data_IF_785385092015
#
_entry.id   IF_785385092015
#
_cell.length_a   1.000
_cell.length_b   1.000
_cell.length_c   1.000
_cell.angle_alpha   90.00
_cell.angle_beta   90.00
_cell.angle_gamma   90.00
#
_symmetry.space_group_name_H-M   'P 1'
#
loop_
_entity.id
_entity.type
_entity.pdbx_description
1 polymer ?
#
# COMPACT_ATOMS: atom_id res chain seq x y z
N UNK A 1 10.76 12.44 27.85
CA UNK A 1 9.39 12.63 27.91
C UNK A 1 8.71 11.77 27.05
N UNK A 2 8.39 10.62 27.10
CA UNK A 2 7.43 9.84 25.98
C UNK A 2 6.09 9.99 25.47
N UNK A 3 6.46 10.14 23.93
CA UNK A 3 4.87 10.90 23.18
C UNK A 3 4.76 9.33 23.28
N UNK A 4 3.93 9.01 23.27
CA UNK A 4 2.84 7.80 23.66
C UNK A 4 1.52 8.26 22.20
N UNK A 5 2.28 7.67 21.34
CA UNK A 5 1.76 7.83 20.29
C UNK A 5 -0.13 7.27 20.42
N UNK A 6 -1.00 8.27 20.34
CA UNK A 6 -2.66 7.81 21.01
C UNK A 6 -2.99 7.07 19.23
N UNK A 7 -2.95 5.91 19.23
CA UNK A 7 -3.47 4.86 18.28
C UNK A 7 -5.11 4.95 18.43
N UNK A 8 -5.82 5.83 17.48
CA UNK A 8 -7.08 5.43 17.06
C UNK A 8 -7.30 4.51 16.23
N UNK A 9 -8.73 4.40 16.51
CA UNK A 9 -9.38 3.45 16.01
C UNK A 9 -10.95 4.09 15.87
N UNK A 10 -11.16 3.93 14.54
CA UNK A 10 -12.51 4.37 13.76
C UNK A 10 -13.46 3.63 13.43
N UNK A 11 -14.56 3.21 14.21
CA UNK A 11 -15.73 2.26 14.51
C UNK A 11 -16.82 3.42 13.92
N UNK A 12 -16.92 4.46 13.22
CA UNK A 12 -18.11 5.10 12.76
C UNK A 12 -18.09 4.41 11.31
N UNK A 13 -17.14 4.20 10.65
CA UNK A 13 -18.45 2.83 9.58
C UNK A 13 -19.17 2.10 9.87
N UNK A 14 -18.93 1.30 11.02
CA UNK A 14 -19.66 0.26 11.14
C UNK A 14 -21.55 1.00 11.02
N UNK A 15 -21.54 2.26 11.93
CA UNK A 15 -23.03 2.78 12.06
C UNK A 15 -23.44 3.00 10.76
N UNK A 16 -22.76 3.69 9.83
CA UNK A 16 -22.88 3.93 8.25
C UNK A 16 -23.64 2.86 7.34
N UNK A 17 -23.06 1.88 7.65
CA UNK A 17 -23.08 0.78 6.49
C UNK A 17 -24.23 -0.32 6.91
N UNK A 18 -24.66 -0.10 8.56
CA UNK A 18 -25.58 -1.24 8.93
C UNK A 18 -25.45 -0.33 10.15
N UNK A 19 -27.17 0.18 10.49
CA UNK A 19 -27.34 0.74 12.11
C UNK A 19 -28.07 -0.22 12.56
N UNK A 20 -28.29 -1.30 12.45
CA UNK A 20 -28.86 -1.90 13.43
C UNK A 20 -27.96 -3.79 12.59
N UNK A 21 -27.34 -4.16 13.99
CA UNK A 21 -27.03 -5.61 13.56
C UNK A 21 -27.25 -6.59 14.63
N UNK A 22 -28.24 -7.57 13.88
CA UNK A 22 -28.78 -8.77 14.49
C UNK A 22 -27.80 -10.24 14.69
N UNK A 23 -27.99 -10.78 15.80
CA UNK A 23 -27.45 -11.63 16.26
C UNK A 23 -27.96 -12.82 17.14
N UNK A 24 -27.77 -14.02 16.39
CA UNK A 24 -29.06 -15.21 16.60
C UNK A 24 -27.73 -16.03 17.75
N UNK A 25 -28.38 -15.71 19.04
CA UNK A 25 -27.68 -17.14 20.17
C UNK A 25 -27.85 -18.16 19.64
N UNK A 26 -27.68 -18.87 19.14
CA UNK A 26 -28.22 -20.48 18.66
C UNK A 26 -28.25 -21.11 20.28
N UNK A 27 -27.44 -21.40 20.97
CA UNK A 27 -27.68 -22.26 22.16
C UNK A 27 -28.41 -21.78 23.34
N UNK A 28 -28.84 -20.21 22.86
CA UNK A 28 -29.36 -19.98 24.05
C UNK A 28 -30.57 -19.00 24.05
N UNK A 29 -31.03 -19.28 22.88
CA UNK A 29 -32.47 -19.02 22.28
C UNK A 29 -32.80 -17.23 22.69
N UNK A 30 -31.61 -16.57 22.52
CA UNK A 30 -31.67 -14.93 22.09
C UNK A 30 -31.65 -14.61 20.96
N UNK A 31 -32.37 -13.53 20.67
CA UNK A 31 -31.55 -13.22 19.22
C UNK A 31 -31.36 -11.37 20.23
N UNK A 32 -30.08 -10.98 19.46
CA UNK A 32 -29.82 -10.00 20.08
C UNK A 32 -29.43 -8.52 18.78
N UNK A 33 -29.82 -7.45 19.23
CA UNK A 33 -29.69 -6.46 18.82
C UNK A 33 -28.49 -4.96 18.49
N UNK A 34 -27.55 -5.15 17.88
CA UNK A 34 -26.78 -4.56 18.47
C UNK A 34 -26.45 -2.94 17.61
N UNK A 35 -26.43 -1.61 17.66
CA UNK A 35 -26.33 -0.70 17.50
C UNK A 35 -25.12 -0.29 17.48
N UNK A 36 -23.87 0.40 17.27
CA UNK A 36 -22.64 1.14 17.39
C UNK A 36 -22.54 2.63 16.69
N UNK A 37 -21.55 3.12 18.11
CA UNK A 37 -21.65 4.94 17.42
C UNK A 37 -22.72 5.43 17.69
N UNK A 38 -23.70 5.15 17.69
CA UNK A 38 -24.84 5.86 18.15
C UNK A 38 -25.15 6.65 19.32
N UNK A 39 -25.27 8.42 18.56
CA UNK A 39 -25.56 8.76 18.90
C UNK A 39 -26.72 9.65 19.34
N UNK A 40 -28.13 8.78 19.04
CA UNK A 40 -29.83 8.81 19.24
C UNK A 40 -29.87 9.22 20.65
N UNK A 41 -29.78 10.33 21.01
CA UNK A 41 -30.16 11.09 22.43
C UNK A 41 -32.11 10.23 22.46
N UNK A 42 -32.75 9.72 22.15
CA UNK A 42 -33.86 8.90 22.65
C UNK A 42 -33.67 7.80 23.12
N UNK A 43 -33.53 7.50 24.69
CA UNK A 43 -33.77 6.44 25.61
C UNK A 43 -33.43 5.01 24.84
N UNK A 44 -33.23 4.40 23.84
CA UNK A 44 -33.05 3.57 23.21
C UNK A 44 -31.89 2.70 23.15
N UNK A 45 -31.80 1.62 24.27
CA UNK A 45 -30.46 1.17 24.58
C UNK A 45 -29.53 -0.01 23.37
N UNK A 46 -28.69 0.71 23.32
CA UNK A 46 -28.10 0.48 22.07
C UNK A 46 -27.80 -1.02 21.72
N UNK A 47 -27.54 -1.49 23.08
CA UNK A 47 -27.72 -3.12 22.83
C UNK A 47 -29.75 -3.38 23.51
N UNK A 48 -30.01 -4.73 22.65
CA UNK A 48 -31.13 -5.14 23.11
C UNK A 48 -31.30 -6.68 22.68
N UNK A 49 -32.02 -7.00 23.79
CA UNK A 49 -31.97 -8.71 23.66
C UNK A 49 -33.49 -9.13 23.27
N UNK A 50 -34.32 -10.52 23.15
CA UNK A 50 -35.53 -10.98 22.44
C UNK A 50 -34.95 -11.97 22.65
N UNK A 51 -36.46 -13.07 23.83
CA UNK A 51 -35.83 -14.26 24.02
C UNK A 51 -37.42 -14.56 24.11
N UNK A 52 -38.09 -15.47 23.47
CA UNK A 52 -39.60 -16.42 23.83
C UNK A 52 -40.80 -15.02 23.87
N UNK A 53 -40.81 -13.77 23.20
CA UNK A 53 -41.63 -12.60 22.97
C UNK A 53 -40.86 -11.95 24.18
N UNK A 54 -40.63 -12.06 25.21
CA UNK A 54 -39.95 -11.05 25.58
C UNK A 54 -38.78 -9.97 25.14
N UNK A 55 -38.19 -8.90 25.71
CA UNK A 55 -37.39 -7.83 25.25
C UNK A 55 -36.95 -7.00 26.09
N UNK A 56 -35.70 -6.82 25.87
CA UNK A 56 -35.32 -5.44 27.35
C UNK A 56 -33.87 -5.19 26.18
N UNK A 57 -33.08 -4.38 27.43
CA UNK A 57 -32.09 -3.59 27.46
C UNK A 57 -30.63 -4.69 27.51
N UNK A 58 -29.85 -4.27 26.93
CA UNK A 58 -28.36 -5.08 27.73
C UNK A 58 -27.45 -3.68 27.76
N UNK A 59 -27.90 -2.95 27.83
CA UNK A 59 -27.21 -1.35 27.88
C UNK A 59 -26.69 -0.41 26.51
N UNK A 60 -26.11 0.72 27.60
CA UNK A 60 -26.18 1.36 26.93
C UNK A 60 -23.94 1.52 26.87
N UNK A 61 -23.73 2.64 25.80
CA UNK A 61 -21.85 2.32 25.88
C UNK A 61 -21.74 2.92 27.43
N UNK A 62 -21.02 1.87 28.06
CA UNK A 62 -20.21 2.20 29.28
C UNK A 62 -18.97 3.38 29.36
N UNK A 63 -18.28 3.59 28.23
CA UNK A 63 -17.13 4.27 28.23
C UNK A 63 -16.51 4.35 26.83
N UNK A 64 -15.07 4.59 26.55
CA UNK A 64 -14.66 4.69 25.75
C UNK A 64 -13.64 3.16 25.27
N UNK A 65 -13.85 2.79 24.24
CA UNK A 65 -13.17 1.42 24.02
C UNK A 65 -12.07 1.55 24.11
N UNK A 66 -11.38 0.09 24.96
CA UNK A 66 -10.67 -0.12 25.78
C UNK A 66 -9.57 -1.09 24.62
N UNK A 67 -8.17 -1.24 24.44
CA UNK A 67 -7.53 -1.65 23.70
C UNK A 67 -7.11 -2.86 24.82
N UNK A 68 -7.03 -4.25 24.70
CA UNK A 68 -6.78 -5.47 25.46
C UNK A 68 -5.62 -6.53 24.71
N UNK A 69 -4.38 -6.48 24.04
CA UNK A 69 -3.43 -6.78 23.83
C UNK A 69 -3.82 -6.47 22.23
N UNK A 70 -4.09 -7.52 21.10
CA UNK A 70 -5.04 -7.13 19.89
C UNK A 70 -6.17 -6.72 19.82
N UNK A 71 -7.10 -6.65 20.42
CA UNK A 71 -8.27 -6.66 20.97
C UNK A 71 -8.99 -5.83 20.80
N UNK A 72 -9.43 -5.02 20.56
CA UNK A 72 -10.52 -3.34 21.12
C UNK A 72 -11.95 -4.10 21.84
N UNK A 73 -11.98 -3.44 23.10
CA UNK A 73 -13.05 -4.27 23.74
C UNK A 73 -14.28 -2.79 23.40
N UNK A 74 -15.25 -2.85 23.42
CA UNK A 74 -16.70 -2.02 24.02
C UNK A 74 -17.60 -2.57 25.07
N UNK A 75 -17.66 -1.87 26.28
CA UNK A 75 -18.25 -2.16 27.13
C UNK A 75 -19.90 -1.78 26.91
N UNK A 76 -20.97 -2.88 26.95
CA UNK A 76 -21.82 -1.82 27.23
C UNK A 76 -22.92 -2.28 28.75
N UNK A 77 -23.29 -1.60 29.72
CA UNK A 77 -23.48 -1.41 30.75
C UNK A 77 -24.87 -0.67 31.20
N UNK A 78 -25.35 -0.93 31.95
CA UNK A 78 -26.36 -0.11 32.44
C UNK A 78 -28.03 -0.80 31.74
N UNK A 79 -28.15 -2.13 31.66
CA UNK A 79 -29.30 -2.94 31.06
C UNK A 79 -29.71 -3.19 32.31
N UNK A 80 -31.07 -4.21 31.69
CA UNK A 80 -32.17 -4.51 32.46
C UNK A 80 -31.74 -5.13 34.37
N UNK A 81 -32.33 -5.04 35.03
CA UNK A 81 -32.27 -5.86 36.37
C UNK A 81 -31.79 -7.52 35.76
N UNK A 82 -30.66 -8.16 36.44
CA UNK A 82 -30.63 -9.48 36.04
C UNK A 82 -31.22 -10.52 36.92
N UNK A 83 -31.63 -11.46 36.14
CA UNK A 83 -32.29 -12.56 37.12
C UNK A 83 -31.92 -12.87 38.49
N UNK A 84 -32.02 -12.95 39.62
CA UNK A 84 -32.36 -13.42 41.00
C UNK A 84 -31.10 -12.76 41.70
N UNK A 85 -30.93 -11.40 41.02
CA UNK A 85 -29.87 -10.24 41.39
C UNK A 85 -30.25 -9.23 41.48
N UNK A 86 -31.41 -8.33 42.01
CA UNK A 86 -31.87 -7.12 41.48
C UNK A 86 -30.76 -6.07 41.54
N UNK A 87 -29.77 -6.34 42.28
CA UNK A 87 -28.27 -4.93 42.23
C UNK A 87 -27.55 -5.51 41.30
N UNK A 88 -27.71 -6.31 40.20
CA UNK A 88 -26.78 -6.32 38.75
C UNK A 88 -28.21 -6.15 37.59
N UNK A 89 -27.20 -5.43 37.18
CA UNK A 89 -27.55 -4.63 35.57
C UNK A 89 -27.11 -5.69 34.55
N UNK A 90 -27.50 -6.09 33.72
CA UNK A 90 -27.12 -6.78 32.31
C UNK A 90 -26.30 -6.06 31.47
N UNK A 91 -24.87 -6.31 31.03
CA UNK A 91 -24.51 -6.17 30.73
C UNK A 91 -24.15 -6.36 28.98
N UNK A 92 -23.22 -5.88 28.09
CA UNK A 92 -22.67 -7.00 27.13
C UNK A 92 -21.26 -6.49 27.10
N UNK A 93 -20.29 -7.11 25.86
CA UNK A 93 -18.99 -6.96 25.98
C UNK A 93 -18.63 -7.54 24.67
N UNK A 94 -18.46 -6.40 23.71
CA UNK A 94 -18.17 -6.46 22.13
C UNK A 94 -16.62 -6.72 22.38
N UNK A 95 -15.69 -7.91 21.77
CA UNK A 95 -14.33 -7.64 21.26
C UNK A 95 -14.31 -7.37 19.61
N UNK A 96 -13.85 -6.29 19.22
CA UNK A 96 -13.72 -6.53 18.02
C UNK A 96 -11.95 -6.97 18.00
N UNK A 97 -12.12 -7.35 16.68
CA UNK A 97 -10.75 -8.57 16.03
C UNK A 97 -10.31 -8.30 14.74
N UNK A 98 -9.17 -7.88 14.77
CA UNK A 98 -8.40 -7.38 13.53
C UNK A 98 -8.22 -8.36 12.90
N UNK A 99 -9.31 -8.36 11.53
CA UNK A 99 -9.36 -9.41 10.21
C UNK A 99 -9.69 -8.06 8.92
N UNK A 100 -8.13 -8.55 8.37
CA UNK A 100 -7.96 -7.57 6.84
C UNK A 100 -9.19 -7.98 5.55
N UNK A 101 -9.82 -9.61 5.60
CA UNK A 101 -10.65 -9.97 4.73
C UNK A 101 -11.48 -10.32 5.76
N UNK A 102 -12.34 -9.48 6.22
CA UNK A 102 -13.77 -10.17 6.59
C UNK A 102 -14.76 -10.53 5.32
N UNK A 103 -15.68 -12.04 5.93
CA UNK A 103 -16.55 -12.23 4.93
C UNK A 103 -17.76 -10.93 4.55
N UNK A 104 -17.56 -10.17 4.91
CA UNK A 104 -18.44 -8.61 4.27
C UNK A 104 -18.26 -7.73 4.58
N UNK A 105 -18.17 -6.20 3.81
CA UNK A 105 -17.47 -5.47 4.06
C UNK A 105 -16.83 -4.31 5.33
N UNK A 106 -17.78 -5.22 6.69
CA UNK A 106 -16.96 -4.78 7.18
C UNK A 106 -17.00 -5.83 8.81
N UNK A 107 -17.37 -6.87 8.11
CA UNK A 107 -17.51 -8.17 8.98
C UNK A 107 -19.19 -8.11 10.08
N UNK A 108 -19.09 -8.97 10.77
CA UNK A 108 -20.64 -9.36 11.37
C UNK A 108 -20.40 -9.55 13.04
N UNK A 109 -21.25 -9.16 14.03
CA UNK A 109 -20.83 -9.64 15.03
C UNK A 109 -21.73 -11.12 15.42
N UNK A 110 -20.85 -11.92 16.17
CA UNK A 110 -21.49 -13.45 16.54
C UNK A 110 -20.72 -13.49 18.09
N UNK A 111 -22.21 -14.05 18.36
CA UNK A 111 -22.45 -14.82 20.13
C UNK A 111 -21.38 -15.58 20.36
N UNK A 112 -20.63 -15.15 21.57
CA UNK A 112 -19.91 -15.79 22.20
C UNK A 112 -20.23 -16.96 23.47
N UNK A 113 -20.36 -16.29 24.16
CA UNK A 113 -20.85 -16.81 25.42
C UNK A 113 -22.04 -15.79 26.08
N UNK A 114 -22.99 -16.46 27.17
CA UNK A 114 -23.42 -15.96 28.31
C UNK A 114 -23.04 -16.32 29.63
N UNK A 115 -22.83 -15.83 30.24
CA UNK A 115 -23.03 -16.08 32.20
C UNK A 115 -24.41 -15.63 32.83
N UNK A 116 -24.88 -16.42 33.23
CA UNK A 116 -25.82 -16.50 34.53
C UNK A 116 -27.82 -15.20 33.77
N UNK A 117 -27.83 -15.33 32.17
CA UNK A 117 -28.53 -14.61 31.47
C UNK A 117 -28.66 -13.00 32.22
N UNK A 118 -27.12 -12.67 32.51
CA UNK A 118 -26.60 -11.53 32.57
C UNK A 118 -25.61 -10.90 31.98
N UNK A 119 -24.56 -11.34 31.65
CA UNK A 119 -23.29 -10.93 31.00
C UNK A 119 -23.10 -11.90 29.40
N UNK A 120 -23.50 -10.94 28.88
CA UNK A 120 -23.12 -11.01 27.26
C UNK A 120 -21.99 -10.73 26.70
N UNK A 121 -21.17 -11.77 25.57
CA UNK A 121 -19.58 -12.03 25.21
C UNK A 121 -20.16 -11.87 23.60
N UNK A 122 -19.82 -11.17 22.91
CA UNK A 122 -19.53 -11.15 21.44
C UNK A 122 -18.43 -10.65 20.77
N UNK A 123 -18.51 -11.57 19.57
CA UNK A 123 -16.87 -11.25 19.05
C UNK A 123 -17.10 -10.12 17.83
N UNK A 124 -16.78 -9.75 16.85
CA UNK A 124 -16.39 -8.79 15.49
C UNK A 124 -15.20 -9.06 15.18
N UNK A 125 -15.02 -9.55 14.48
CA UNK A 125 -14.05 -9.59 13.14
C UNK A 125 -14.17 -8.55 12.36
N UNK A 126 -13.67 -7.37 12.05
CA UNK A 126 -13.71 -6.09 11.39
C UNK A 126 -12.42 -5.57 11.37
N UNK A 127 -12.24 -5.08 9.72
CA UNK A 127 -11.16 -4.65 9.36
C UNK A 127 -10.78 -3.09 9.90
N UNK A 128 -12.34 -2.44 10.29
CA UNK A 128 -11.81 -1.71 11.26
C UNK A 128 -11.21 -1.29 12.64
N UNK A 129 -11.17 -2.91 13.07
CA UNK A 129 -10.24 -2.64 14.21
C UNK A 129 -8.77 -2.99 13.90
N UNK A 130 -8.34 -2.80 12.96
CA UNK A 130 -6.88 -2.81 12.34
C UNK A 130 -6.14 -1.54 12.60
N UNK A 131 -4.95 -1.36 12.94
CA UNK A 131 -4.68 0.03 13.36
C UNK A 131 -4.64 1.16 12.49
N UNK A 132 -5.31 1.79 12.27
CA UNK A 132 -5.55 2.83 11.48
C UNK A 132 -4.15 4.47 11.51
N UNK A 133 -3.48 3.87 10.97
CA UNK A 133 -1.78 4.87 11.11
C UNK A 133 -2.13 6.64 11.09
N UNK A 134 -3.59 6.63 10.98
CA UNK A 134 -3.82 8.11 10.45
C UNK A 134 -3.46 9.04 11.22
N UNK A 135 -2.99 9.27 12.91
CA UNK A 135 -2.17 10.06 13.59
C UNK A 135 -0.83 10.38 14.16
N UNK A 136 0.15 9.59 13.90
CA UNK A 136 1.11 9.17 13.58
C UNK A 136 2.10 10.05 12.29
N UNK A 137 1.49 10.74 11.79
CA UNK A 137 1.67 11.61 10.35
C UNK A 137 1.32 12.97 10.04
N UNK A 138 1.32 13.40 11.44
CA UNK A 138 1.69 15.13 11.59
C UNK A 138 3.21 15.44 11.74
N UNK A 139 3.91 14.95 11.36
CA UNK A 139 5.40 15.54 10.93
C UNK A 139 6.03 14.50 10.36
N UNK A 140 6.14 14.04 9.24
CA UNK A 140 7.50 13.86 7.84
C UNK A 140 6.37 14.18 6.26
N UNK A 141 7.33 14.92 6.00
CA UNK A 141 6.91 15.27 4.23
C UNK A 141 6.70 13.77 4.06
N UNK A 142 5.90 14.38 2.69
CA UNK A 142 5.39 12.72 2.01
C UNK A 142 6.68 12.05 1.18
N UNK A 143 6.25 10.75 1.16
CA UNK A 143 6.40 10.05 0.22
C UNK A 143 5.49 8.63 0.42
N UNK A 144 4.43 8.23 -0.71
CA UNK A 144 3.78 6.99 -1.15
C UNK A 144 3.82 5.74 0.06
N UNK A 145 3.02 5.50 0.88
CA UNK A 145 3.11 4.48 1.01
C UNK A 145 1.80 3.72 1.30
N UNK A 146 1.26 2.77 -0.06
CA UNK A 146 0.64 1.66 0.13
C UNK A 146 1.12 0.66 0.40
N UNK A 147 1.35 0.28 1.54
CA UNK A 147 1.88 -1.33 1.74
C UNK A 147 1.16 -1.59 2.98
N UNK A 148 -0.48 -2.12 3.25
CA UNK A 148 -0.88 -3.06 3.87
C UNK A 148 0.23 -4.34 4.93
N UNK A 149 0.45 -3.90 6.09
CA UNK A 149 1.11 -5.70 6.34
C UNK A 149 0.20 -6.44 5.94
N UNK A 150 1.51 -7.64 5.28
CA UNK A 150 0.98 -9.20 5.13
C UNK A 150 1.47 -9.74 5.91
N UNK A 151 0.80 -10.81 6.67
CA UNK A 151 1.52 -12.09 7.95
C UNK A 151 2.03 -13.42 6.42
N UNK A 152 3.23 -13.42 7.55
CA UNK A 152 4.39 -14.68 7.20
C UNK A 152 4.04 -15.72 6.26
N UNK A 153 3.30 -14.97 5.02
CA UNK A 153 3.40 -16.17 4.05
C UNK A 153 4.26 -15.85 2.49
N UNK A 154 5.08 -16.61 2.62
CA UNK A 154 6.35 -16.44 1.34
C UNK A 154 5.28 -16.45 0.05
N UNK A 155 5.47 -15.05 -0.42
CA UNK A 155 4.41 -14.87 -1.53
C UNK A 155 4.58 -15.73 -2.66
N UNK A 156 3.76 -16.24 -3.49
CA UNK A 156 3.18 -16.87 -4.62
C UNK A 156 4.70 -16.43 -5.77
N UNK A 157 4.86 -15.02 -5.58
CA UNK A 157 5.71 -14.72 -6.39
C UNK A 157 7.09 -15.11 -5.84
N UNK A 158 7.51 -14.63 -4.59
CA UNK A 158 9.20 -15.09 -4.19
C UNK A 158 9.31 -16.19 -3.90
N UNK A 159 8.85 -17.36 -4.14
CA UNK A 159 9.17 -18.85 -4.49
C UNK A 159 9.66 -18.82 -5.77
N UNK A 160 9.04 -18.61 -6.76
CA UNK A 160 9.72 -18.28 -8.06
C UNK A 160 11.15 -17.22 -8.36
N UNK A 161 11.24 -16.30 -7.41
CA UNK A 161 12.54 -15.42 -7.48
C UNK A 161 13.60 -16.41 -7.12
N UNK A 162 13.31 -17.08 -5.77
CA UNK A 162 14.33 -18.26 -5.06
C UNK A 162 14.79 -19.16 -6.14
N UNK A 163 13.83 -19.65 -6.87
CA UNK A 163 14.22 -20.79 -7.49
C UNK A 163 14.91 -20.30 -8.57
N UNK A 164 14.63 -18.99 -9.47
CA UNK A 164 15.00 -18.71 -10.58
C UNK A 164 17.02 -18.57 -9.95
N UNK A 165 17.29 -18.00 -8.80
CA UNK A 165 18.38 -17.32 -8.39
C UNK A 165 19.13 -18.97 -7.60
N UNK A 166 18.66 -19.56 -7.04
CA UNK A 166 19.37 -21.08 -6.81
C UNK A 166 19.85 -21.68 -8.27
N UNK A 167 18.88 -21.74 -9.21
CA UNK A 167 18.94 -22.69 -10.46
C UNK A 167 20.19 -22.10 -11.38
N UNK A 168 19.97 -20.26 -11.41
CA UNK A 168 20.88 -19.64 -12.04
C UNK A 168 22.43 -19.74 -11.55
N UNK A 169 22.23 -19.52 -10.33
CA UNK A 169 23.85 -19.80 -9.17
C UNK A 169 24.44 -20.84 -9.85
N UNK A 170 23.46 -22.12 -9.46
CA UNK A 170 23.87 -23.47 -9.73
C UNK A 170 24.87 -23.54 -11.22
N UNK A 171 23.62 -23.36 -12.31
CA UNK A 171 24.07 -23.26 -13.89
C UNK A 171 25.61 -22.13 -13.41
N UNK A 172 25.79 -20.91 -13.23
CA UNK A 172 26.95 -20.41 -13.49
C UNK A 172 27.98 -21.33 -12.54
N UNK A 173 28.36 -21.05 -11.21
CA UNK A 173 28.77 -21.83 -10.97
C UNK A 173 29.59 -23.43 -11.31
N UNK A 174 28.38 -24.08 -11.94
CA UNK A 174 28.59 -25.27 -12.12
C UNK A 174 29.09 -25.38 -13.87
N UNK A 175 28.82 -24.49 -14.37
CA UNK A 175 29.04 -23.91 -15.78
C UNK A 175 30.56 -23.40 -15.98
N UNK A 176 31.01 -22.42 -14.73
CA UNK A 176 32.35 -22.02 -14.51
C UNK A 176 33.31 -23.33 -14.43
N UNK A 177 32.83 -24.00 -12.99
CA UNK A 177 33.58 -25.11 -13.21
C UNK A 177 33.91 -26.12 -13.76
N UNK A 178 32.69 -26.14 -14.74
CA UNK A 178 32.61 -27.71 -15.60
C UNK A 178 34.29 -27.01 -17.06
N UNK A 179 33.80 -26.04 -17.36
CA UNK A 179 34.39 -25.01 -18.85
C UNK A 179 36.21 -24.52 -17.46
N UNK A 180 36.17 -24.59 -16.51
CA UNK A 180 37.37 -24.35 -16.10
C UNK A 180 38.11 -26.02 -15.62
N UNK A 181 37.76 -26.96 -15.44
CA UNK A 181 37.88 -28.00 -15.28
C UNK A 181 38.44 -29.04 -16.26
N UNK A 182 37.28 -28.97 -17.14
CA UNK A 182 37.36 -29.87 -18.52
C UNK A 182 37.82 -29.31 -19.64
N UNK A 183 37.40 -28.19 -19.66
CA UNK A 183 38.09 -27.24 -20.80
C UNK A 183 39.82 -26.71 -20.75
N UNK A 184 40.18 -26.80 -19.35
CA UNK A 184 41.74 -26.72 -19.01
C UNK A 184 42.64 -26.66 -20.09
N UNK A 185 42.84 -26.96 -21.09
CA UNK A 185 43.50 -26.89 -22.43
C UNK A 185 43.24 -26.35 -23.55
N UNK A 186 42.05 -25.52 -23.57
CA UNK A 186 42.08 -24.25 -24.61
C UNK A 186 41.98 -23.28 -23.91
N UNK A 187 42.48 -22.52 -24.64
CA UNK A 187 43.59 -21.05 -23.81
C UNK A 187 42.51 -19.95 -23.95
N UNK A 188 41.05 -19.91 -23.93
CA UNK A 188 40.03 -18.61 -23.56
C UNK A 188 40.35 -17.89 -22.69
N UNK A 189 40.67 -16.97 -22.85
CA UNK A 189 41.12 -15.86 -22.08
C UNK A 189 39.31 -14.94 -21.94
N UNK A 190 39.32 -14.26 -20.57
CA UNK A 190 37.88 -13.57 -20.09
C UNK A 190 36.75 -14.33 -19.79
N UNK A 191 35.62 -13.37 -20.40
CA UNK A 191 34.49 -13.06 -20.54
C UNK A 191 33.49 -14.62 -21.08
N UNK A 192 34.29 -14.66 -22.03
CA UNK A 192 34.05 -15.76 -23.26
C UNK A 192 33.88 -17.44 -22.27
N UNK A 193 33.78 -17.58 -20.83
CA UNK A 193 33.70 -18.52 -20.27
C UNK A 193 32.65 -19.03 -19.61
N UNK A 194 31.36 -18.05 -19.76
CA UNK A 194 30.29 -18.47 -19.58
C UNK A 194 29.70 -19.66 -20.66
N UNK A 195 28.80 -20.53 -20.65
CA UNK A 195 28.06 -21.12 -21.19
C UNK A 195 27.09 -20.45 -21.74
N UNK A 196 26.82 -20.28 -22.90
CA UNK A 196 25.62 -19.49 -23.97
C UNK A 196 25.93 -18.10 -23.56
N UNK A 197 26.87 -17.60 -23.66
CA UNK A 197 27.11 -15.82 -23.70
C UNK A 197 26.44 -15.10 -24.37
N UNK A 198 26.58 -15.36 -25.69
CA UNK A 198 25.59 -15.26 -26.53
C UNK A 198 24.40 -14.32 -26.16
N UNK A 199 23.48 -15.51 -25.95
CA UNK A 199 22.19 -15.15 -24.88
C UNK A 199 22.28 -14.43 -24.22
N UNK A 200 23.17 -14.62 -23.12
CA UNK A 200 23.14 -13.60 -21.81
C UNK A 200 23.39 -12.16 -21.89
N UNK A 201 24.19 -11.76 -22.97
CA UNK A 201 24.78 -10.49 -23.43
C UNK A 201 23.73 -9.68 -24.19
N UNK A 202 22.71 -10.69 -25.03
CA UNK A 202 21.26 -10.38 -25.46
C UNK A 202 20.52 -9.51 -24.00
N UNK A 203 20.40 -10.31 -23.37
CA UNK A 203 19.07 -9.85 -22.23
C UNK A 203 20.06 -9.09 -21.68
N UNK A 204 21.06 -8.70 -21.21
CA UNK A 204 21.51 -7.85 -20.76
C UNK A 204 21.63 -5.84 -22.12
N UNK A 205 21.85 -6.39 -23.16
CA UNK A 205 21.57 -5.00 -23.98
C UNK A 205 20.18 -5.28 -24.31
N UNK A 206 19.24 -6.13 -24.24
CA UNK A 206 17.52 -5.86 -23.81
C UNK A 206 17.44 -5.17 -23.24
N UNK A 207 17.93 -5.27 -21.42
CA UNK A 207 17.44 -4.76 -20.60
C UNK A 207 18.13 -3.54 -20.63
N UNK A 208 19.11 -3.21 -21.17
CA UNK A 208 20.21 -1.72 -21.00
C UNK A 208 19.14 -0.87 -22.20
N UNK A 209 18.61 -1.08 -23.12
CA UNK A 209 18.29 -0.74 -24.05
C UNK A 209 16.68 -0.75 -23.46
N UNK A 210 15.87 -1.40 -22.97
CA UNK A 210 14.48 -0.90 -22.61
C UNK A 210 14.91 0.16 -20.31
N UNK A 211 16.00 0.15 -20.06
CA UNK A 211 16.42 1.04 -19.31
C UNK A 211 16.45 2.55 -19.84
N UNK A 212 17.06 2.69 -21.10
CA UNK A 212 17.51 3.89 -21.10
C UNK A 212 15.80 4.32 -22.32
N UNK A 213 15.22 3.70 -23.30
CA UNK A 213 13.77 4.22 -23.36
C UNK A 213 13.17 4.76 -22.36
N UNK A 214 13.27 3.84 -21.14
CA UNK A 214 11.95 4.37 -19.99
C UNK A 214 12.87 5.68 -19.37
N UNK A 215 14.20 6.15 -19.75
CA UNK A 215 14.46 7.14 -19.06
C UNK A 215 14.70 8.18 -19.80
N UNK A 216 14.94 7.78 -21.17
CA UNK A 216 13.76 8.58 -22.12
C UNK A 216 12.76 9.34 -22.55
N UNK A 217 11.81 8.06 -22.37
CA UNK A 217 10.42 8.56 -21.74
C UNK A 217 9.90 9.20 -20.38
N UNK A 218 10.88 8.97 -19.63
CA UNK A 218 10.47 9.37 -18.34
C UNK A 218 11.32 11.32 -18.32
N UNK A 219 12.53 11.80 -19.41
CA UNK A 219 12.75 12.95 -19.59
C UNK A 219 11.87 13.51 -20.45
N UNK A 220 11.57 13.01 -21.52
CA UNK A 220 10.16 13.99 -22.04
C UNK A 220 8.96 13.56 -21.56
N UNK A 221 8.39 13.35 -20.43
CA UNK A 221 7.89 12.86 -19.62
C UNK A 221 7.57 14.65 -18.58
N UNK A 222 8.21 14.28 -17.97
CA UNK A 222 9.31 15.46 -17.34
C UNK A 222 9.47 16.50 -17.76
N UNK A 223 9.74 16.98 -19.24
CA UNK A 223 9.85 18.16 -19.92
C UNK A 223 8.55 18.22 -20.88
N UNK A 224 7.68 17.48 -20.69
CA UNK A 224 6.00 17.76 -21.03
C UNK A 224 5.38 18.08 -19.68
N UNK A 225 5.80 17.64 -18.63
CA UNK A 225 5.05 18.46 -17.22
C UNK A 225 5.70 19.82 -17.24
N UNK A 226 7.37 19.89 -17.31
CA UNK A 226 7.93 21.44 -16.89
C UNK A 226 7.42 22.23 -18.29
N UNK A 227 7.01 21.98 -19.63
CA UNK A 227 6.43 22.72 -20.51
C UNK A 227 5.83 23.27 -20.50
N UNK A 228 5.24 23.83 -19.18
CA UNK A 228 4.18 24.87 -19.36
C UNK A 228 5.28 26.43 -18.88
N UNK A 229 5.98 26.30 -18.26
CA UNK A 229 7.00 27.43 -17.76
C UNK A 229 8.35 27.48 -18.58
N UNK A 230 8.50 28.06 -19.79
CA UNK A 230 9.45 28.93 -20.50
C UNK A 230 10.06 28.19 -20.70
N UNK A 231 9.53 28.84 -22.49
CA UNK A 231 10.73 28.75 -23.91
C UNK A 231 11.15 29.58 -23.91
N UNK A 232 12.49 30.06 -23.37
CA UNK A 232 12.96 30.99 -25.04
C UNK A 232 13.97 30.61 -25.25
N UNK A 233 14.47 30.31 -26.47
CA UNK A 233 15.52 30.06 -27.22
C UNK A 233 16.78 31.08 -27.14
N UNK A 234 17.89 31.26 -26.36
CA UNK A 234 19.05 31.92 -27.01
C UNK A 234 20.41 31.01 -27.33
N UNK A 235 20.43 30.62 -28.83
CA UNK A 235 21.27 30.78 -28.95
C UNK A 235 22.51 31.64 -29.43
N UNK A 236 23.10 31.79 -28.01
CA UNK A 236 24.50 32.49 -28.00
C UNK A 236 25.90 31.40 -27.98
N UNK A 237 25.44 31.47 -29.67
CA UNK A 237 26.56 30.74 -30.52
C UNK A 237 26.72 31.09 -32.19
N UNK A 238 25.96 32.01 -32.58
CA UNK A 238 26.17 32.52 -33.83
C UNK A 238 27.78 33.49 -33.93
N UNK A 239 28.64 32.62 -33.40
CA UNK A 239 29.73 33.73 -33.84
C UNK A 239 29.95 34.17 -35.39
N UNK A 240 30.02 35.33 -35.71
CA UNK A 240 30.69 36.13 -36.68
C UNK A 240 30.39 35.78 -38.06
N UNK A 241 29.40 35.82 -38.64
CA UNK A 241 28.64 36.35 -40.35
C UNK A 241 29.04 37.88 -40.38
N UNK A 242 28.90 38.72 -39.53
CA UNK A 242 29.00 40.21 -39.91
C UNK A 242 30.42 40.76 -40.45
N UNK A 243 31.51 40.00 -40.21
CA UNK A 243 32.74 40.37 -40.67
C UNK A 243 33.06 39.82 -42.29
N UNK A 244 32.72 39.22 -43.03
CA UNK A 244 32.81 38.41 -44.29
C UNK A 244 31.96 39.15 -45.30
N UNK A 245 31.11 40.15 -45.08
CA UNK A 245 30.38 40.89 -46.01
C UNK A 245 30.65 42.13 -46.42
N UNK A 246 31.55 42.58 -45.40
CA UNK A 246 31.56 44.27 -45.69
C UNK A 246 32.98 44.87 -45.94
N UNK A 247 33.35 43.40 -45.93
CA UNK A 247 35.29 44.18 -45.80
C UNK A 247 36.12 43.43 -47.15
N UNK A 248 36.30 43.95 -48.55
CA UNK A 248 36.65 44.18 -49.24
C UNK A 248 36.30 44.14 -50.26
N UNK A 249 35.11 45.71 -50.45
CA UNK A 249 34.85 46.35 -51.53
C UNK A 249 35.54 47.61 -51.19
N UNK A 250 36.37 47.91 -52.04
CA UNK A 250 37.27 49.44 -52.19
C UNK A 250 38.46 49.70 -52.08
N UNK A 251 39.22 49.54 -52.67
CA UNK A 251 39.77 49.78 -53.89
C UNK A 251 41.39 50.33 -54.17
N UNK A 252 41.90 50.52 -54.98
CA UNK A 252 42.83 50.87 -56.12
C UNK A 252 43.45 49.55 -56.16
N UNK A 253 43.92 48.70 -57.54
CA UNK A 253 44.63 49.98 -58.97
C UNK A 253 45.45 49.23 -59.53
N UNK A 254 45.19 49.65 -60.84
CA UNK A 254 46.49 48.85 -61.85
C UNK A 254 46.42 47.97 -62.05
N UNK A 255 46.09 47.27 -63.52
CA UNK A 255 47.40 46.62 -64.46
C UNK A 255 46.82 45.59 -65.27
N UNK A 256 46.24 45.84 -66.36
CA UNK A 256 46.47 44.72 -67.78
C UNK A 256 45.68 43.36 -68.11
N UNK A 257 45.35 43.31 -69.05
CA UNK A 257 45.48 42.44 -70.07
C UNK A 257 44.53 41.51 -69.84
N UNK A 258 42.85 41.45 -70.35
CA UNK A 258 42.54 40.14 -71.48
C UNK A 258 42.94 40.83 -72.87
N UNK A 259 43.03 39.92 -74.01
CA UNK A 259 41.70 38.43 -73.98
C UNK A 259 42.74 36.84 -74.58
N UNK A 260 41.72 36.09 -74.76
CA UNK A 260 41.73 35.43 -76.22
C UNK A 260 41.26 34.41 -75.77
N UNK A 261 39.70 34.11 -76.18
CA UNK A 261 39.12 33.39 -77.40
C UNK A 261 38.84 31.95 -76.97
N UNK A 262 37.68 31.47 -77.54
CA UNK A 262 37.30 30.15 -77.61
C UNK A 262 37.97 29.36 -78.86
N UNK A 263 38.00 28.03 -78.81
CA UNK A 263 37.67 27.14 -79.66
C UNK A 263 37.90 25.74 -78.73
#
# INVERSE_FOLDING_TARGET
MSSSGEVLYDLRPLARSNWEYRVDGLESEFTFTLRICDNSTQHHPIAQWQRGGDSGALGTVGGKPRKRGNKLLVEYADGDACPGAAQRNRSALISFICEAHADSEYGQPEFVAEWNQCEFMFEWRTPLACVSRKLASEESNGEQSGRAGEGNGASRGSVAFVVIFVVGSVYILGGFLYNRVFNLSSGLRGIEQLPNYKFWRGIYLFSKRAVLLLADGATRLVDAVRGRRGAIHIDAAEHNIRNEIFASTADEGEGDALPFALR
#
